data_IF_883648256252
#
_entry.id   IF_883648256252
#
_cell.length_a   1.000
_cell.length_b   1.000
_cell.length_c   1.000
_cell.angle_alpha   90.00
_cell.angle_beta   90.00
_cell.angle_gamma   90.00
#
_symmetry.space_group_name_H-M   'P 1'
#
loop_
_entity.id
_entity.type
_entity.pdbx_description
1 polymer ?
#
# COMPACT_ATOMS: atom_id res chain seq x y z
N UNK A 1 -5.30 -29.57 -30.51
CA UNK A 1 -5.21 -29.22 -29.66
C UNK A 1 -5.13 -27.56 -30.31
N UNK A 2 -5.96 -26.60 -30.05
CA UNK A 2 -6.21 -25.19 -30.33
C UNK A 2 -5.48 -24.27 -28.94
N UNK A 3 -4.21 -23.79 -29.93
CA UNK A 3 -3.46 -22.76 -29.18
C UNK A 3 -4.36 -21.79 -28.26
N UNK A 4 -3.98 -21.99 -27.24
CA UNK A 4 -4.79 -20.74 -26.62
C UNK A 4 -3.98 -19.55 -26.28
N UNK A 5 -4.28 -18.83 -27.60
CA UNK A 5 -3.36 -17.62 -27.32
C UNK A 5 -4.14 -16.34 -26.76
N UNK A 6 -3.73 -15.79 -25.70
CA UNK A 6 -4.15 -14.95 -24.94
C UNK A 6 -4.46 -14.10 -25.94
N UNK A 7 -5.49 -13.76 -25.54
CA UNK A 7 -6.02 -12.05 -26.80
C UNK A 7 -4.88 -10.99 -25.77
N UNK A 8 -5.08 -9.79 -26.24
CA UNK A 8 -4.26 -8.57 -26.36
C UNK A 8 -4.67 -8.03 -24.93
N UNK A 9 -3.34 -8.05 -23.96
CA UNK A 9 -3.90 -8.20 -22.53
C UNK A 9 -3.76 -6.41 -23.25
N UNK A 10 -4.49 -5.39 -22.99
CA UNK A 10 -4.12 -4.04 -22.60
C UNK A 10 -3.94 -3.67 -21.21
N UNK A 11 -3.08 -2.93 -21.29
CA UNK A 11 -2.41 -2.48 -19.52
C UNK A 11 -2.46 -1.04 -19.59
N UNK A 12 -3.92 -1.12 -18.22
CA UNK A 12 -4.09 0.26 -18.42
C UNK A 12 -3.49 0.71 -17.06
N UNK A 13 -3.23 1.84 -16.34
CA UNK A 13 -2.09 2.75 -15.04
C UNK A 13 -3.38 3.09 -13.91
N UNK A 14 -3.59 2.85 -12.44
CA UNK A 14 -3.76 3.38 -11.42
C UNK A 14 -2.65 4.12 -11.33
N UNK A 15 -3.16 5.11 -10.57
CA UNK A 15 -2.02 5.88 -9.71
C UNK A 15 -2.69 6.52 -8.54
N UNK A 16 -2.21 6.23 -7.24
CA UNK A 16 -2.39 6.08 -6.32
C UNK A 16 -2.22 7.08 -5.80
N UNK A 17 -2.76 8.30 -4.52
CA UNK A 17 -2.70 9.55 -4.30
C UNK A 17 -2.75 9.45 -2.52
N UNK A 18 -1.81 8.86 -2.42
CA UNK A 18 -0.94 9.12 -0.75
C UNK A 18 -0.61 10.58 -0.44
N UNK A 19 -0.88 10.87 0.74
CA UNK A 19 -0.22 11.46 1.27
C UNK A 19 1.19 10.73 1.97
N UNK A 20 2.14 11.02 1.10
CA UNK A 20 3.24 10.29 1.84
C UNK A 20 3.66 10.03 2.99
N UNK A 21 3.70 9.16 3.88
CA UNK A 21 4.73 9.16 5.24
C UNK A 21 5.81 8.18 5.07
N UNK A 22 6.73 8.95 5.86
CA UNK A 22 8.23 8.12 6.26
C UNK A 22 8.35 6.69 6.80
N UNK A 23 9.04 5.67 6.18
CA UNK A 23 8.62 4.55 6.52
C UNK A 23 10.01 3.85 6.86
N UNK A 24 10.16 2.84 7.78
CA UNK A 24 11.39 2.19 8.00
C UNK A 24 11.01 0.81 8.21
N UNK A 25 12.05 -0.20 7.55
CA UNK A 25 11.85 -1.21 7.71
C UNK A 25 12.53 -1.82 8.67
N UNK A 26 11.81 -2.66 9.99
CA UNK A 26 12.34 -3.14 11.11
C UNK A 26 11.90 -4.69 10.81
N UNK A 27 13.08 -5.33 11.82
CA UNK A 27 12.58 -7.00 12.30
C UNK A 27 11.76 -6.87 13.35
N UNK A 28 11.01 -7.62 13.23
CA UNK A 28 9.94 -8.39 14.68
C UNK A 28 9.97 -9.51 15.17
N UNK A 29 10.73 -9.89 15.59
CA UNK A 29 10.93 -11.24 16.07
C UNK A 29 11.27 -12.13 14.49
N UNK A 30 12.37 -12.04 14.28
CA UNK A 30 12.56 -12.12 12.72
C UNK A 30 11.10 -12.04 11.47
N UNK A 31 10.37 -11.23 11.69
CA UNK A 31 9.59 -10.88 10.64
C UNK A 31 9.88 -9.09 10.54
N UNK A 32 10.49 -9.26 8.94
CA UNK A 32 10.74 -7.85 8.57
C UNK A 32 8.56 -7.02 8.55
N UNK A 33 8.77 -5.62 9.37
CA UNK A 33 7.64 -5.49 8.81
C UNK A 33 7.88 -3.56 8.67
N UNK A 34 7.36 -3.03 7.83
CA UNK A 34 7.65 -1.38 7.46
C UNK A 34 6.29 -0.79 8.62
N UNK A 35 7.09 0.58 8.74
CA UNK A 35 6.91 1.20 10.59
C UNK A 35 7.13 2.44 9.76
N UNK A 36 5.89 3.00 10.10
CA UNK A 36 5.67 4.22 9.90
C UNK A 36 6.45 5.07 11.25
N UNK A 37 7.35 5.84 10.64
CA UNK A 37 7.80 6.80 11.65
C UNK A 37 7.03 8.38 12.04
N UNK A 38 6.16 8.13 12.71
CA UNK A 38 5.58 9.16 13.38
C UNK A 38 5.87 10.27 14.49
N UNK A 39 5.94 11.38 14.53
CA UNK A 39 6.69 12.25 14.67
C UNK A 39 5.45 13.17 15.94
N UNK A 40 3.90 12.94 15.92
CA UNK A 40 2.59 13.18 16.44
C UNK A 40 2.49 12.49 17.10
N UNK A 41 2.81 10.61 16.85
CA UNK A 41 2.45 9.92 18.05
C UNK A 41 3.09 9.84 18.98
N UNK A 42 2.12 9.83 20.37
CA UNK A 42 2.96 9.96 21.67
C UNK A 42 3.32 8.24 21.96
N UNK A 43 2.88 7.17 21.57
CA UNK A 43 3.52 6.63 21.74
C UNK A 43 3.45 5.52 20.80
N UNK A 44 3.88 4.65 20.60
CA UNK A 44 4.63 3.55 19.67
C UNK A 44 3.48 2.45 19.47
N UNK A 45 2.64 1.60 18.71
CA UNK A 45 1.66 1.05 17.96
C UNK A 45 2.38 0.20 17.16
N UNK A 46 1.50 -1.45 17.16
CA UNK A 46 1.81 -2.55 16.58
C UNK A 46 0.61 -3.01 16.27
N UNK A 47 -0.13 -3.01 14.84
CA UNK A 47 -0.79 -3.54 14.35
C UNK A 47 -1.70 -5.01 14.66
N UNK A 48 -2.60 -5.14 15.27
CA UNK A 48 -3.05 -6.35 15.90
C UNK A 48 -3.52 -7.28 14.30
N UNK A 49 -3.20 -7.01 13.54
CA UNK A 49 -3.00 -7.90 12.20
C UNK A 49 -1.56 -8.33 12.34
N UNK A 50 -0.46 -7.64 12.61
CA UNK A 50 0.99 -8.44 12.56
C UNK A 50 0.79 -9.34 13.58
N UNK A 51 0.52 -9.00 14.73
CA UNK A 51 0.59 -9.14 16.05
C UNK A 51 0.19 -10.54 16.11
N UNK A 52 -0.98 -11.04 15.61
CA UNK A 52 -1.24 -12.32 15.01
C UNK A 52 -0.93 -13.05 13.83
N UNK A 53 -0.46 -12.52 13.03
CA UNK A 53 0.16 -13.00 12.16
C UNK A 53 1.90 -13.96 12.67
N UNK A 54 2.34 -13.57 13.84
CA UNK A 54 3.51 -13.77 14.83
C UNK A 54 3.21 -15.51 15.25
N UNK A 55 4.30 -16.42 14.73
CA UNK A 55 4.05 -17.56 15.81
C UNK A 55 3.76 -17.36 16.70
N UNK A 56 2.88 -18.45 17.39
CA UNK A 56 2.34 -18.47 18.94
C UNK A 56 3.64 -18.55 20.05
N UNK A 57 4.48 -19.26 19.67
CA UNK A 57 5.85 -19.22 20.25
C UNK A 57 6.45 -17.66 20.32
N UNK A 58 6.38 -16.69 19.43
CA UNK A 58 6.98 -15.37 19.33
C UNK A 58 6.16 -14.21 19.68
N UNK A 59 4.99 -14.70 20.13
CA UNK A 59 3.62 -13.49 20.38
C UNK A 59 4.41 -13.05 22.00
N UNK A 60 4.30 -12.37 22.49
CA UNK A 60 4.55 -11.71 23.83
C UNK A 60 3.18 -11.78 24.65
N UNK A 61 3.09 -12.28 26.09
CA UNK A 61 2.04 -12.15 26.97
C UNK A 61 1.53 -10.57 26.49
N UNK A 62 0.52 -10.06 26.22
CA UNK A 62 -0.10 -8.79 26.77
C UNK A 62 -0.60 -8.07 27.85
N UNK A 63 -0.09 -7.34 28.53
CA UNK A 63 -0.71 -6.61 29.40
C UNK A 63 -2.53 -5.70 28.77
N UNK A 64 -3.53 -6.37 29.95
CA UNK A 64 -4.34 -5.37 29.72
C UNK A 64 -4.75 -3.71 29.86
N UNK A 65 -3.31 -3.58 30.80
CA UNK A 65 -3.64 -1.78 31.49
C UNK A 65 -3.46 -1.05 30.41
N UNK A 66 -3.65 -0.80 29.58
CA UNK A 66 -3.27 0.02 28.58
C UNK A 66 -4.56 1.08 28.08
N UNK A 67 -5.58 1.25 29.02
CA UNK A 67 -6.48 2.95 28.51
C UNK A 67 -6.85 2.46 27.23
N UNK A 68 -7.47 3.35 26.49
CA UNK A 68 -7.82 3.77 25.60
C UNK A 68 -7.12 4.43 24.71
N UNK A 69 -6.85 4.30 23.46
CA UNK A 69 -6.23 5.02 22.38
C UNK A 69 -6.33 5.91 21.20
N UNK A 70 -6.27 6.94 21.83
CA UNK A 70 -7.32 7.95 20.22
C UNK A 70 -6.03 8.55 19.32
N UNK A 71 -6.86 8.35 18.48
CA UNK A 71 -5.79 8.92 17.43
C UNK A 71 -6.32 9.87 16.39
N UNK A 72 -6.08 10.23 15.26
CA UNK A 72 -5.61 11.86 14.86
C UNK A 72 -6.80 11.99 14.53
N UNK A 73 -7.66 11.24 14.10
CA UNK A 73 -9.26 11.38 13.61
C UNK A 73 -10.12 12.04 14.91
N UNK A 74 -9.63 11.85 16.35
CA UNK A 74 -10.24 11.44 17.31
C UNK A 74 -10.94 10.53 17.38
N UNK A 75 -11.14 9.21 16.49
CA UNK A 75 -11.56 7.78 17.31
C UNK A 75 -10.68 7.09 18.16
N UNK A 76 -11.95 6.66 19.00
CA UNK A 76 -11.30 5.82 20.02
C UNK A 76 -11.00 4.54 19.70
N UNK A 77 -9.54 3.90 20.07
CA UNK A 77 -9.79 2.34 19.38
C UNK A 77 -9.33 2.04 21.18
N UNK A 78 -10.38 0.65 21.24
CA UNK A 78 -9.82 0.06 22.67
C UNK A 78 -8.41 -1.20 21.79
N UNK A 79 -7.26 -1.27 22.81
CA UNK A 79 -6.16 -2.13 22.46
C UNK A 79 -6.48 -3.32 22.72
N UNK A 80 -5.84 -3.97 22.30
CA UNK A 80 -5.51 -5.90 22.67
C UNK A 80 -5.08 -5.88 23.88
N UNK A 81 -3.98 -5.17 23.85
CA UNK A 81 -3.11 -4.65 25.25
C UNK A 81 -1.96 -3.94 24.74
N UNK A 82 -0.50 -4.46 26.03
CA UNK A 82 0.70 -3.62 25.36
C UNK A 82 1.71 -4.73 26.17
N UNK A 83 2.80 -4.52 25.35
CA UNK A 83 4.14 -5.60 25.63
C UNK A 83 5.32 -4.89 25.70
N UNK A 84 6.58 -5.33 25.59
CA UNK A 84 7.90 -4.84 25.36
C UNK A 84 8.48 -5.87 23.30
N UNK A 85 8.29 -5.50 22.88
CA UNK A 85 8.79 -5.92 21.51
C UNK A 85 10.39 -6.08 21.17
N UNK A 86 11.33 -6.96 20.91
CA UNK A 86 12.57 -6.84 20.29
C UNK A 86 12.45 -5.97 19.13
N UNK A 87 12.48 -4.95 18.75
CA UNK A 87 13.09 -4.39 16.81
C UNK A 87 14.35 -4.47 17.16
N UNK A 88 14.86 -5.23 15.50
CA UNK A 88 15.98 -4.70 14.88
C UNK A 88 15.64 -3.89 14.00
N UNK A 89 16.80 -3.08 14.49
CA UNK A 89 17.12 -1.82 13.30
C UNK A 89 18.71 -1.97 12.83
N UNK A 90 18.72 -1.88 11.95
CA UNK A 90 20.04 -1.81 10.85
C UNK A 90 21.05 -3.10 11.93
N UNK A 91 20.50 -4.22 12.86
CA UNK A 91 21.06 -5.13 13.18
C UNK A 91 21.22 -4.97 14.55
N UNK A 92 20.65 -3.92 15.07
CA UNK A 92 20.64 -3.64 16.71
C UNK A 92 19.47 -3.83 17.04
N UNK A 93 19.11 -4.73 18.20
CA UNK A 93 18.27 -4.66 18.93
C UNK A 93 17.88 -4.01 19.79
N UNK A 94 16.80 -3.06 19.65
CA UNK A 94 16.14 -2.33 20.76
C UNK A 94 15.08 -2.51 21.43
N UNK A 95 14.50 -2.46 22.32
CA UNK A 95 13.35 -3.00 22.97
C UNK A 95 12.60 -2.31 23.21
N UNK A 96 11.42 -1.90 22.59
CA UNK A 96 10.34 -0.70 22.27
C UNK A 96 8.58 -1.83 23.01
N UNK A 97 8.33 0.09 23.33
CA UNK A 97 7.45 -0.32 24.45
C UNK A 97 5.98 -0.42 23.18
N UNK A 98 5.08 -1.27 22.56
CA UNK A 98 4.40 -1.01 22.27
C UNK A 98 2.92 -1.12 22.47
N UNK A 99 2.08 -0.62 22.22
CA UNK A 99 0.57 -1.08 22.28
C UNK A 99 -0.07 -2.02 20.81
N UNK A 100 -0.88 -2.87 21.49
CA UNK A 100 -1.39 -3.69 20.17
C UNK A 100 -2.67 -3.00 19.96
N UNK A 101 -3.16 -2.96 18.53
CA UNK A 101 -4.42 -1.93 18.62
C UNK A 101 -4.57 -2.25 17.27
N UNK A 102 -5.80 -2.22 16.62
CA UNK A 102 -6.55 -1.98 15.34
C UNK A 102 -6.11 -0.96 14.73
N UNK A 103 -4.91 -0.83 13.47
CA UNK A 103 -4.28 0.04 13.12
C UNK A 103 -4.31 -0.33 11.07
N UNK A 104 -4.22 1.22 10.44
CA UNK A 104 -3.95 0.54 9.48
C UNK A 104 -2.73 0.02 8.63
N UNK A 105 -1.72 0.93 9.60
CA UNK A 105 -0.52 0.45 9.36
C UNK A 105 0.19 -0.59 9.81
N UNK A 106 0.99 -1.01 9.19
CA UNK A 106 1.58 -2.52 10.40
C UNK A 106 2.26 -2.15 11.81
N UNK A 107 2.78 -1.05 12.06
CA UNK A 107 3.60 -0.51 13.10
C UNK A 107 3.88 1.02 13.06
N UNK A 108 3.40 1.68 13.80
CA UNK A 108 3.69 3.24 13.77
C UNK A 108 5.00 3.25 15.31
N UNK A 109 6.21 3.62 14.77
CA UNK A 109 7.36 4.37 15.76
C UNK A 109 7.22 5.32 15.95
N UNK A 110 6.60 5.50 17.45
CA UNK A 110 6.10 6.87 17.94
C UNK A 110 7.41 7.65 18.62
N UNK A 111 6.97 9.17 19.63
CA UNK A 111 7.93 9.74 19.85
C UNK A 111 8.65 9.30 20.90
N UNK A 112 7.56 8.49 21.64
CA UNK A 112 8.58 7.81 23.32
C UNK A 112 9.69 6.89 22.94
N UNK A 113 9.54 5.72 22.14
CA UNK A 113 10.89 5.27 21.02
C UNK A 113 11.84 6.19 20.75
N UNK A 114 11.30 6.89 19.69
CA UNK A 114 12.37 8.31 19.23
C UNK A 114 12.96 8.53 20.42
N UNK A 115 12.40 9.44 21.17
CA UNK A 115 12.86 10.20 22.14
C UNK A 115 13.85 9.32 22.91
N UNK A 116 13.52 8.22 23.10
CA UNK A 116 14.79 6.93 24.23
C UNK A 116 16.01 6.50 23.18
N UNK A 117 15.47 6.46 22.02
CA UNK A 117 17.15 6.40 21.08
C UNK A 117 17.34 7.39 20.49
N UNK A 118 17.53 8.43 21.06
CA UNK A 118 18.19 9.41 20.50
C UNK A 118 17.83 9.62 18.55
N UNK A 119 17.06 9.77 18.39
CA UNK A 119 16.51 9.59 17.13
C UNK A 119 16.67 10.76 16.31
N UNK A 120 17.61 10.83 15.18
CA UNK A 120 17.67 12.11 14.04
C UNK A 120 16.91 11.74 12.54
N UNK A 121 16.08 12.52 12.45
CA UNK A 121 15.48 12.35 11.35
C UNK A 121 15.77 13.35 10.05
N UNK A 122 16.82 12.67 9.14
CA UNK A 122 17.21 13.56 7.85
C UNK A 122 16.23 13.10 6.69
N UNK A 123 15.09 14.11 6.35
CA UNK A 123 13.87 14.00 5.60
C UNK A 123 14.58 13.98 4.03
N UNK A 124 15.31 15.44 3.85
CA UNK A 124 15.42 15.60 3.14
C UNK A 124 16.47 14.10 1.72
N UNK A 125 17.46 13.43 2.95
CA UNK A 125 18.13 12.43 2.76
C UNK A 125 17.87 11.38 2.83
N UNK A 126 16.10 10.83 2.88
CA UNK A 126 15.30 9.37 3.25
C UNK A 126 16.39 9.02 4.64
N UNK A 127 16.97 9.62 5.70
CA UNK A 127 17.53 8.44 6.46
C UNK A 127 17.24 8.82 7.83
N UNK A 128 17.35 8.27 8.57
CA UNK A 128 16.91 8.16 10.18
C UNK A 128 18.31 7.72 10.66
N UNK A 129 18.51 8.16 11.87
CA UNK A 129 19.55 7.29 12.87
C UNK A 129 18.98 7.21 14.02
N UNK A 130 19.55 5.82 15.11
CA UNK A 130 19.21 5.81 16.26
C UNK A 130 20.40 5.54 17.11
N UNK A 131 20.64 6.27 18.38
CA UNK A 131 21.83 6.02 18.96
C UNK A 131 23.11 6.85 17.99
N UNK A 132 23.57 7.21 16.81
CA UNK A 132 24.53 7.31 16.04
C UNK A 132 24.34 6.23 14.82
N UNK A 133 23.48 5.19 14.93
CA UNK A 133 23.88 4.18 13.73
C UNK A 133 22.28 4.62 12.62
N UNK A 134 22.47 4.89 11.37
CA UNK A 134 21.85 5.08 10.52
C UNK A 134 21.34 4.02 10.35
N UNK A 135 20.05 4.04 9.29
CA UNK A 135 18.92 3.26 8.74
C UNK A 135 18.34 4.01 7.54
N UNK A 136 18.20 3.73 6.37
CA UNK A 136 17.35 3.86 5.14
C UNK A 136 15.77 4.00 5.66
N UNK A 137 15.48 5.20 5.21
CA UNK A 137 13.74 5.21 5.12
C UNK A 137 13.18 5.34 3.61
N UNK A 138 12.07 5.39 3.37
CA UNK A 138 11.46 5.36 2.01
C UNK A 138 10.04 5.97 2.19
N UNK A 139 9.42 6.76 1.46
CA UNK A 139 8.37 7.36 1.09
C UNK A 139 7.47 5.69 1.01
N UNK A 140 6.01 6.04 1.64
CA UNK A 140 5.07 4.96 1.05
C UNK A 140 5.08 4.59 -0.31
N UNK A 141 4.66 5.60 -1.81
CA UNK A 141 4.72 5.51 -2.67
C UNK A 141 5.91 4.94 -3.34
N UNK A 142 7.11 4.82 -2.61
CA UNK A 142 8.10 4.13 -2.98
C UNK A 142 8.49 2.52 -3.35
N UNK A 143 7.45 1.78 -2.40
CA UNK A 143 7.32 0.65 -1.59
C UNK A 143 6.16 0.28 -2.88
N UNK A 144 4.71 0.80 -2.49
CA UNK A 144 3.25 0.64 -2.78
C UNK A 144 3.62 0.91 -4.32
N UNK A 145 3.15 -0.64 -5.42
CA UNK A 145 2.97 0.14 -7.00
C UNK A 145 1.80 0.56 -6.82
N UNK A 146 2.01 1.89 -7.04
CA UNK A 146 1.29 2.62 -7.30
C UNK A 146 0.26 3.16 -8.91
N UNK A 147 0.73 1.79 -9.39
CA UNK A 147 0.48 1.29 -10.58
C UNK A 147 -0.04 0.15 -11.28
N UNK A 148 -1.20 -0.66 -11.32
CA UNK A 148 -1.71 -1.70 -11.27
C UNK A 148 -2.15 -2.20 -12.69
N UNK A 149 -2.08 -3.03 -13.46
CA UNK A 149 -2.65 -3.42 -14.78
C UNK A 149 -3.82 -3.96 -14.76
N UNK A 150 -4.89 -2.90 -15.74
CA UNK A 150 -5.93 -3.83 -15.70
C UNK A 150 -5.96 -4.80 -17.21
N UNK A 151 -6.82 -5.84 -16.95
CA UNK A 151 -7.04 -6.81 -17.99
C UNK A 151 -8.51 -6.85 -18.76
N UNK A 152 -8.67 -6.85 -19.99
CA UNK A 152 -10.04 -7.56 -20.69
C UNK A 152 -10.78 -8.73 -20.06
N UNK A 153 -11.91 -8.90 -19.72
CA UNK A 153 -12.48 -9.93 -19.73
C UNK A 153 -12.79 -10.73 -20.61
N UNK A 154 -12.86 -10.41 -21.76
CA UNK A 154 -13.36 -11.00 -23.07
C UNK A 154 -12.69 -10.20 -24.11
N UNK A 155 -12.18 -10.73 -25.12
CA UNK A 155 -12.03 -10.36 -26.59
C UNK A 155 -12.76 -9.08 -27.14
N UNK A 156 -12.99 -8.23 -27.89
CA UNK A 156 -14.05 -7.12 -27.85
C UNK A 156 -13.78 -6.41 -28.58
N UNK A 157 -14.96 -6.16 -30.34
CA UNK A 157 -14.16 -5.89 -31.46
C UNK A 157 -14.91 -4.22 -31.10
N UNK A 158 -14.65 -3.03 -30.97
CA UNK A 158 -14.84 -1.53 -31.82
C UNK A 158 -14.98 -1.05 -32.52
N UNK A 159 -16.35 -0.78 -32.95
CA UNK A 159 -16.81 -0.35 -34.10
C UNK A 159 -16.01 0.73 -34.63
N UNK A 160 -16.17 1.36 -35.73
CA UNK A 160 -15.00 2.71 -36.35
C UNK A 160 -16.09 3.58 -35.62
N UNK A 161 -15.31 5.28 -35.28
CA UNK A 161 -15.18 6.03 -35.25
C UNK A 161 -16.42 5.51 -33.87
N UNK A 162 -16.52 5.11 -33.12
CA UNK A 162 -16.94 4.95 -31.69
C UNK A 162 -16.80 4.69 -30.01
N UNK A 163 -17.17 4.91 -29.41
CA UNK A 163 -16.88 4.34 -28.17
C UNK A 163 -17.55 3.49 -27.61
N UNK A 164 -16.75 2.53 -26.10
CA UNK A 164 -17.06 1.78 -25.94
C UNK A 164 -17.12 1.85 -24.46
N UNK A 165 -18.09 1.20 -23.80
CA UNK A 165 -17.25 0.93 -22.26
C UNK A 165 -16.71 -0.87 -21.93
N UNK A 166 -15.68 -0.83 -21.86
CA UNK A 166 -15.23 -2.25 -21.44
C UNK A 166 -14.79 -2.63 -20.27
N UNK A 167 -15.65 -3.98 -20.03
CA UNK A 167 -15.41 -4.03 -18.65
C UNK A 167 -14.24 -5.28 -18.67
N UNK A 168 -13.45 -4.86 -17.30
CA UNK A 168 -11.91 -5.39 -17.05
C UNK A 168 -11.93 -5.73 -15.86
N UNK A 169 -10.51 -6.32 -15.23
CA UNK A 169 -10.08 -7.03 -14.09
C UNK A 169 -8.51 -6.46 -13.72
N UNK A 170 -8.42 -6.62 -12.23
CA UNK A 170 -7.18 -5.84 -12.19
C UNK A 170 -6.31 -7.16 -11.77
N UNK A 171 -4.79 -6.90 -12.85
CA UNK A 171 -3.81 -8.04 -12.75
C UNK A 171 -2.96 -8.13 -11.40
N UNK A 172 -3.73 -8.43 -10.72
CA UNK A 172 -2.78 -8.78 -9.13
C UNK A 172 -3.51 -7.97 -8.05
N UNK A 173 -2.78 -8.21 -6.63
CA UNK A 173 -3.19 -7.98 -5.53
C UNK A 173 -2.91 -6.09 -5.62
N UNK A 174 -3.83 -5.37 -4.81
CA UNK A 174 -4.49 -3.79 -4.60
C UNK A 174 -4.31 -3.83 -2.88
N UNK A 175 -3.72 -2.66 -2.64
CA UNK A 175 -4.27 -2.08 -1.66
C UNK A 175 -6.36 -1.65 -1.33
N UNK A 176 -6.45 -2.36 -0.66
CA UNK A 176 -8.00 -2.02 -0.74
C UNK A 176 -8.23 -0.43 0.00
N UNK A 177 -9.17 -0.31 -0.13
CA UNK A 177 -9.87 1.05 0.36
C UNK A 177 -9.40 2.55 -0.03
N UNK A 178 -8.80 2.38 -1.48
CA UNK A 178 -8.24 4.22 -1.69
C UNK A 178 -9.05 3.95 -3.49
N UNK A 179 -9.58 5.39 -3.55
CA UNK A 179 -9.45 5.64 -5.02
C UNK A 179 -8.79 5.09 -6.04
N UNK A 180 -8.89 4.90 -7.41
CA UNK A 180 -8.11 4.99 -7.98
C UNK A 180 -8.40 5.59 -9.34
N UNK A 181 -7.41 6.05 -10.26
CA UNK A 181 -7.42 6.98 -11.45
C UNK A 181 -7.14 5.90 -12.60
N UNK A 182 -7.90 5.22 -13.56
CA UNK A 182 -7.69 5.11 -15.37
C UNK A 182 -6.79 5.82 -16.00
N UNK A 183 -5.79 5.53 -16.19
CA UNK A 183 -4.77 6.33 -17.24
C UNK A 183 -4.50 5.54 -18.03
N UNK A 184 -4.28 6.27 -19.40
CA UNK A 184 -3.93 5.28 -21.18
C UNK A 184 -2.59 4.98 -20.45
N UNK A 185 -2.02 5.21 -19.83
CA UNK A 185 -0.50 4.62 -19.27
C UNK A 185 0.28 4.09 -20.48
N UNK A 186 1.29 3.43 -20.46
CA UNK A 186 1.78 2.53 -21.76
C UNK A 186 0.97 1.76 -22.60
N UNK A 187 -0.07 1.79 -21.99
CA UNK A 187 -1.21 0.91 -23.32
C UNK A 187 -1.00 1.14 -24.65
N UNK A 188 -1.02 0.10 -25.27
CA UNK A 188 -0.86 -0.11 -26.94
C UNK A 188 -1.99 0.60 -27.72
N UNK A 189 -2.58 0.39 -26.84
CA UNK A 189 -4.56 0.97 -27.61
C UNK A 189 -4.13 2.32 -28.70
N UNK A 190 -3.65 3.24 -27.85
CA UNK A 190 -3.40 4.39 -28.68
C UNK A 190 -2.60 4.39 -29.80
N UNK A 191 -1.75 3.49 -30.43
CA UNK A 191 -0.83 2.73 -31.65
C UNK A 191 -1.55 2.68 -32.60
N UNK A 192 -3.05 1.30 -32.24
CA UNK A 192 -3.92 1.20 -33.04
C UNK A 192 -5.34 2.49 -32.90
N UNK A 193 -5.09 3.45 -32.73
CA UNK A 193 -5.86 4.59 -32.90
C UNK A 193 -7.58 4.55 -31.56
N UNK A 194 -7.50 3.99 -30.56
CA UNK A 194 -7.91 3.58 -29.90
C UNK A 194 -7.69 4.37 -28.74
N UNK A 195 -8.22 5.51 -28.16
CA UNK A 195 -8.43 6.32 -26.82
C UNK A 195 -9.11 5.65 -25.51
N UNK A 196 -8.94 6.26 -24.41
CA UNK A 196 -9.13 6.08 -23.27
C UNK A 196 -9.63 6.68 -22.46
N UNK A 197 -10.66 6.83 -21.48
CA UNK A 197 -10.99 7.84 -20.87
C UNK A 197 -10.71 7.43 -19.62
N UNK A 198 -9.96 8.78 -19.45
CA UNK A 198 -9.11 8.78 -17.58
C UNK A 198 -10.61 9.02 -16.94
N UNK A 199 -10.97 8.08 -15.74
CA UNK A 199 -12.17 8.12 -14.71
C UNK A 199 -11.21 7.61 -13.57
N UNK A 200 -12.31 7.94 -12.49
CA UNK A 200 -11.93 7.33 -11.01
C UNK A 200 -13.27 6.26 -10.89
N UNK A 201 -12.36 5.43 -9.95
CA UNK A 201 -13.09 3.88 -9.75
C UNK A 201 -12.75 4.06 -8.20
N UNK A 202 -13.76 2.90 -7.77
CA UNK A 202 -12.56 1.92 -6.73
C UNK A 202 -12.62 0.85 -6.73
N UNK A 203 -11.47 0.43 -6.69
CA UNK A 203 -10.61 -0.54 -6.72
C UNK A 203 -10.97 -2.18 -5.88
N UNK A 204 -11.87 -1.98 -5.16
CA UNK A 204 -12.87 -3.00 -4.69
C UNK A 204 -13.59 -3.48 -5.46
N UNK A 205 -14.17 -2.84 -6.49
CA UNK A 205 -14.78 -3.23 -7.54
C UNK A 205 -14.70 -5.01 -8.09
N UNK A 206 -15.23 -5.73 -7.93
CA UNK A 206 -14.78 -6.70 -8.89
C UNK A 206 -14.60 -6.94 -10.65
N UNK A 207 -15.13 -5.58 -11.24
CA UNK A 207 -15.40 -5.32 -12.49
C UNK A 207 -15.09 -3.87 -13.10
N UNK A 208 -14.42 -3.43 -13.25
CA UNK A 208 -14.12 -1.60 -13.94
C UNK A 208 -14.20 -1.42 -15.15
N UNK A 209 -15.26 -0.80 -15.16
CA UNK A 209 -15.84 -0.11 -16.45
C UNK A 209 -14.54 0.66 -16.88
N UNK A 210 -14.02 0.45 -18.15
CA UNK A 210 -13.07 1.40 -19.24
C UNK A 210 -13.73 2.16 -20.34
N UNK A 211 -13.54 3.21 -20.50
CA UNK A 211 -14.36 3.68 -21.18
C UNK A 211 -13.20 3.87 -22.65
N UNK A 212 -13.55 3.81 -23.84
CA UNK A 212 -12.46 4.00 -24.86
C UNK A 212 -13.64 4.57 -25.74
N UNK A 213 -12.70 5.22 -27.17
CA UNK A 213 -12.95 5.44 -28.09
C UNK A 213 -12.05 5.20 -28.95
N UNK A 214 -12.79 4.89 -30.62
CA UNK A 214 -11.94 3.95 -31.72
C UNK A 214 -12.16 5.28 -32.55
N UNK A 215 -10.79 5.82 -32.67
CA UNK A 215 -10.60 7.11 -33.55
C UNK A 215 -10.50 6.52 -35.04
N UNK A 216 -10.50 5.38 -35.56
CA UNK A 216 -10.22 5.08 -36.99
C UNK A 216 -11.15 4.78 -37.36
N UNK A 217 -11.16 4.85 -39.03
CA UNK A 217 -12.15 4.44 -39.67
C UNK A 217 -12.40 2.91 -40.17
N UNK A 218 -11.55 2.05 -39.01
CA UNK A 218 -11.82 0.93 -39.17
C UNK A 218 -12.50 -0.02 -38.27
N UNK A 219 -13.23 -1.18 -37.62
CA UNK A 219 -13.00 -1.44 -36.62
C UNK A 219 -12.15 -1.83 -35.71
N UNK A 220 -11.17 -2.01 -34.49
CA UNK A 220 -10.20 -2.67 -33.75
C UNK A 220 -10.48 -3.72 -33.33
N UNK A 221 -9.96 -4.82 -32.89
CA UNK A 221 -10.42 -5.74 -32.25
C UNK A 221 -9.07 -5.53 -30.95
N UNK A 222 -9.51 -6.13 -29.83
CA UNK A 222 -8.90 -6.01 -28.41
C UNK A 222 -8.73 -6.91 -28.00
#
# INVERSE_FOLDING_TARGET
MKENKEGPQCVFEIKHTSNDGLFLQVSLNNKEIDSLLDTGATISVLSSKVFLELPESRRQDLSRNCGQLRVADGKVITPMGMAMFPLEISGKIKKCRMIVADIEVPAVIGYDFMKQNDCVMDVGRGTVTFNGKAAKCYLESQRSRSVFKLSLIENVVISASSEMILPTKIVGDIPVGHQAIIDEGSCKLTKIGVLVGKSIFDPSSEVIPVRVANMTNQPQRI
#
